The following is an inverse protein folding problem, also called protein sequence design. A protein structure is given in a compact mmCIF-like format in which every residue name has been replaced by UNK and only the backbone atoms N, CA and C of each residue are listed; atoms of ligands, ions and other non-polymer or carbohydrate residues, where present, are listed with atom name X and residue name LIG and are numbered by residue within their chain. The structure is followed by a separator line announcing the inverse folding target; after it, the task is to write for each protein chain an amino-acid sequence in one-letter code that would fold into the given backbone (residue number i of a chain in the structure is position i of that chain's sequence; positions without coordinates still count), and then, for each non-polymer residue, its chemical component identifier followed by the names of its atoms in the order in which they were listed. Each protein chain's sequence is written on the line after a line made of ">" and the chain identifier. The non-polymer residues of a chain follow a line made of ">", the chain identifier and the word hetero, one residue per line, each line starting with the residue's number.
data_IF_676946175373
#
_entry.id   IF_676946175373
#
_cell.length_a   1.000
_cell.length_b   1.000
_cell.length_c   1.000
_cell.angle_alpha   90.00
_cell.angle_beta   90.00
_cell.angle_gamma   90.00
#
_symmetry.space_group_name_H-M   'P 1'
#
loop_
_entity.id
_entity.type
_entity.pdbx_description
1 polymer ?
#
# COMPACT_ATOMS: atom_id res chain seq x y z
N UNK A 1 17.58 17.84 13.25
CA UNK A 1 18.84 16.79 13.08
C UNK A 1 18.43 15.67 12.62
N UNK A 2 19.85 14.73 12.24
CA UNK A 2 19.23 13.40 11.64
C UNK A 2 18.85 12.44 12.63
N UNK A 3 18.96 12.46 13.77
CA UNK A 3 17.80 11.92 14.77
C UNK A 3 16.28 12.31 14.44
N UNK A 4 15.67 13.91 14.16
CA UNK A 4 14.57 14.06 13.98
C UNK A 4 13.84 13.27 13.12
N UNK A 5 14.72 12.99 11.42
CA UNK A 5 14.57 12.77 10.17
C UNK A 5 14.50 11.26 10.25
N UNK A 6 15.35 10.68 11.25
CA UNK A 6 15.05 8.97 11.26
C UNK A 6 13.78 8.96 11.80
N UNK A 7 13.09 10.01 12.93
CA UNK A 7 12.05 9.27 14.03
C UNK A 7 10.62 9.68 13.12
N UNK A 8 10.65 10.67 12.17
CA UNK A 8 9.77 10.61 10.58
C UNK A 8 9.74 9.51 10.08
N UNK A 9 10.88 9.34 9.20
CA UNK A 9 11.00 8.29 8.54
C UNK A 9 10.78 6.81 8.82
N UNK A 10 10.68 6.60 10.27
CA UNK A 10 10.14 5.40 11.00
C UNK A 10 8.65 5.53 10.75
N UNK A 11 7.77 6.82 11.62
CA UNK A 11 6.25 6.79 11.09
C UNK A 11 6.14 6.52 10.00
N UNK A 12 6.97 7.01 9.05
CA UNK A 12 6.50 7.36 7.62
C UNK A 12 6.42 5.89 7.07
N UNK A 13 7.35 5.46 6.96
CA UNK A 13 7.79 3.74 6.63
C UNK A 13 6.71 2.67 7.08
N UNK A 14 6.57 2.91 8.40
CA UNK A 14 5.75 2.15 9.16
C UNK A 14 4.30 2.46 8.85
N UNK A 15 3.80 3.08 7.98
CA UNK A 15 2.82 3.78 8.00
C UNK A 15 2.43 3.00 6.63
N UNK A 16 3.45 3.04 6.11
CA UNK A 16 3.48 2.92 4.01
C UNK A 16 3.46 1.10 4.46
N UNK A 17 3.88 0.71 5.20
CA UNK A 17 4.19 -1.30 5.36
C UNK A 17 3.19 -1.49 6.02
N UNK A 18 1.73 -0.54 6.54
CA UNK A 18 0.80 -0.93 7.06
C UNK A 18 -0.09 -0.94 5.67
N UNK A 19 -0.16 0.13 4.75
CA UNK A 19 -0.91 0.24 3.29
C UNK A 19 -0.70 -0.22 2.31
N UNK A 20 0.87 -0.39 2.62
CA UNK A 20 1.07 -1.57 0.92
C UNK A 20 1.68 -3.04 0.96
N UNK A 21 1.86 -3.07 2.29
CA UNK A 21 1.98 -4.50 2.77
C UNK A 21 1.06 -5.57 3.30
N UNK A 22 0.32 -4.83 4.66
CA UNK A 22 -0.50 -5.52 5.56
C UNK A 22 -1.47 -5.35 4.47
N UNK A 23 -2.19 -4.36 3.57
CA UNK A 23 -3.21 -4.26 3.18
C UNK A 23 -3.49 -5.32 1.85
N UNK A 24 -2.01 -5.80 1.01
CA UNK A 24 -1.62 -6.59 0.00
C UNK A 24 -2.21 -8.32 0.80
N UNK A 25 -1.62 -8.24 2.02
CA UNK A 25 -2.00 -9.86 2.93
C UNK A 25 -3.90 -9.82 2.73
N UNK A 26 -4.51 -8.33 2.78
CA UNK A 26 -6.05 -8.61 3.07
C UNK A 26 -6.64 -8.89 2.02
N UNK A 27 -5.79 -8.13 1.05
CA UNK A 27 -6.34 -8.57 -0.64
C UNK A 27 -6.45 -9.37 -1.32
N UNK A 28 -5.51 -10.37 -0.99
CA UNK A 28 -5.20 -11.93 -1.26
C UNK A 28 -6.03 -12.68 -0.41
N UNK A 29 -6.24 -12.51 1.16
CA UNK A 29 -6.79 -13.04 1.59
C UNK A 29 -8.44 -13.10 1.70
N UNK A 30 -9.21 -11.72 0.82
CA UNK A 30 -10.27 -11.54 0.85
C UNK A 30 -10.84 -11.95 -1.13
N UNK A 31 -9.89 -11.75 -1.51
CA UNK A 31 -9.61 -12.62 -3.04
C UNK A 31 -9.94 -13.90 -2.51
N UNK A 32 -9.17 -15.23 -2.00
CA UNK A 32 -9.19 -16.05 -2.06
C UNK A 32 -10.61 -16.46 -1.38
N UNK A 33 -11.18 -16.11 -0.29
CA UNK A 33 -12.41 -16.04 0.39
C UNK A 33 -13.21 -16.16 -0.67
N UNK A 34 -13.56 -14.83 -1.54
CA UNK A 34 -14.46 -15.00 -2.78
C UNK A 34 -14.19 -16.00 -3.50
N UNK A 35 -12.98 -16.50 -3.79
CA UNK A 35 -13.33 -17.93 -5.05
C UNK A 35 -13.13 -18.74 -4.54
N UNK A 36 -13.30 -19.32 -2.76
CA UNK A 36 -13.42 -20.71 -2.59
C UNK A 36 -14.95 -20.73 -2.28
N UNK A 37 -15.89 -19.42 -1.53
CA UNK A 37 -17.20 -19.44 -0.94
C UNK A 37 -18.08 -19.34 -2.26
N UNK A 38 -17.75 -19.15 -3.66
CA UNK A 38 -18.76 -19.18 -4.77
C UNK A 38 -19.04 -20.90 -5.23
N UNK A 39 -17.73 -21.67 -4.42
CA UNK A 39 -18.60 -22.68 -4.50
C UNK A 39 -18.89 -23.53 -3.03
N UNK A 40 -19.10 -23.27 -2.07
CA UNK A 40 -19.30 -23.86 -0.71
C UNK A 40 -19.13 -22.61 0.67
N UNK A 41 -19.77 -23.41 1.74
CA UNK A 41 -19.21 -23.00 2.95
C UNK A 41 -17.66 -23.24 3.09
N UNK A 42 -17.20 -22.53 3.60
CA UNK A 42 -16.30 -22.48 4.23
C UNK A 42 -15.53 -22.60 5.51
N UNK A 43 -15.07 -23.39 6.71
CA UNK A 43 -14.99 -23.50 8.21
C UNK A 43 -13.66 -22.77 8.46
N UNK A 44 -13.50 -22.70 9.71
CA UNK A 44 -12.70 -22.03 10.52
C UNK A 44 -11.12 -22.11 10.43
N UNK A 45 -10.75 -23.67 10.05
CA UNK A 45 -9.67 -24.23 9.60
C UNK A 45 -8.64 -23.71 8.59
N UNK A 46 -9.92 -23.36 7.42
CA UNK A 46 -9.97 -22.97 6.16
C UNK A 46 -9.47 -21.20 6.32
N UNK A 47 -10.56 -20.85 6.78
CA UNK A 47 -9.94 -19.29 6.69
C UNK A 47 -8.42 -18.99 7.33
N UNK A 48 -8.27 -19.58 8.74
CA UNK A 48 -6.83 -19.67 9.10
C UNK A 48 -6.25 -20.06 7.92
N UNK A 49 -6.12 -20.97 7.36
CA UNK A 49 -4.98 -21.69 6.54
C UNK A 49 -4.89 -20.12 5.27
N UNK A 50 -5.95 -19.85 4.36
CA UNK A 50 -6.00 -18.30 3.84
C UNK A 50 -5.19 -17.30 4.47
N UNK A 51 -5.87 -17.07 5.83
CA UNK A 51 -5.15 -15.94 6.74
C UNK A 51 -3.68 -15.84 6.59
N UNK A 52 -3.02 -17.08 6.95
CA UNK A 52 -1.42 -17.57 7.24
C UNK A 52 -0.77 -17.75 5.32
N UNK A 53 -2.03 -17.78 4.75
CA UNK A 53 -1.14 -17.60 3.28
C UNK A 53 -0.87 -16.66 2.75
N UNK A 54 -2.10 -15.37 2.75
CA UNK A 54 -1.55 -14.60 2.34
C UNK A 54 -0.44 -13.59 3.70
N UNK A 55 -0.53 -13.65 4.55
CA UNK A 55 0.28 -13.22 5.44
C UNK A 55 1.90 -13.62 4.81
N UNK A 56 2.14 -14.89 4.39
CA UNK A 56 3.61 -15.56 3.34
C UNK A 56 3.53 -15.12 2.74
N UNK A 57 2.54 -14.76 1.86
CA UNK A 57 2.90 -14.29 0.37
C UNK A 57 3.01 -12.33 0.22
N UNK A 58 2.30 -11.75 1.51
CA UNK A 58 3.02 -10.65 1.16
C UNK A 58 3.49 -9.85 2.21
N UNK A 59 3.95 -10.20 3.08
CA UNK A 59 5.36 -9.93 4.12
C UNK A 59 7.00 -10.68 3.87
N UNK A 60 6.32 -12.00 3.24
CA UNK A 60 7.52 -12.52 2.86
C UNK A 60 8.62 -12.85 3.62
N UNK A 61 9.58 -12.87 3.75
CA UNK A 61 10.87 -12.79 4.88
C UNK A 61 11.30 -11.55 6.01
N UNK A 62 9.86 -10.80 5.82
CA UNK A 62 9.75 -9.50 6.72
C UNK A 62 9.03 -9.60 8.44
N UNK A 63 8.83 -11.25 8.11
CA UNK A 63 7.79 -11.38 8.99
C UNK A 63 9.20 -12.39 9.71
N UNK A 64 8.86 -13.17 11.18
CA UNK A 64 8.78 -13.85 12.06
C UNK A 64 7.34 -15.20 11.64
N UNK A 65 7.13 -15.86 10.45
CA UNK A 65 6.11 -16.91 10.29
C UNK A 65 5.69 -17.65 11.27
N UNK A 66 6.33 -17.90 12.45
CA UNK A 66 5.79 -18.21 13.73
C UNK A 66 5.18 -17.84 14.35
N UNK A 67 5.05 -16.62 14.59
CA UNK A 67 4.28 -15.12 15.45
C UNK A 67 2.82 -15.19 14.09
N UNK A 68 2.83 -15.07 12.75
CA UNK A 68 1.61 -15.12 12.13
C UNK A 68 0.72 -14.99 12.49
N UNK A 69 -0.38 -14.22 12.43
CA UNK A 69 -1.84 -14.49 13.40
C UNK A 69 -3.20 -15.35 12.49
N UNK A 70 -3.27 -16.21 12.54
CA UNK A 70 -4.01 -17.00 11.99
C UNK A 70 -5.64 -16.82 12.22
N UNK A 71 -6.10 -15.99 13.34
CA UNK A 71 -6.94 -15.22 13.17
C UNK A 71 -7.22 -13.63 12.88
N UNK A 72 -6.54 -12.87 12.36
CA UNK A 72 -6.10 -11.81 11.80
C UNK A 72 -7.66 -11.13 11.21
N UNK A 73 -8.03 -12.22 10.68
CA UNK A 73 -9.53 -11.91 9.46
C UNK A 73 -10.50 -11.84 10.55
N UNK A 74 -10.34 -12.35 11.90
CA UNK A 74 -11.98 -11.75 12.51
C UNK A 74 -11.19 -10.17 13.24
N UNK A 75 -10.16 -10.25 13.55
CA UNK A 75 -9.79 -8.65 14.22
C UNK A 75 -9.99 -6.96 12.96
N UNK A 76 -10.33 -7.66 12.00
CA UNK A 76 -10.27 -6.81 10.46
C UNK A 76 -11.67 -6.32 10.35
N UNK A 77 -12.58 -5.33 11.59
CA UNK A 77 -13.54 -5.00 11.19
C UNK A 77 -14.16 -4.88 9.60
N UNK A 78 -13.15 -4.33 8.77
CA UNK A 78 -13.12 -4.18 7.21
C UNK A 78 -13.65 -5.10 6.27
N UNK A 79 -13.57 -6.17 6.68
CA UNK A 79 -14.04 -7.57 6.26
C UNK A 79 -15.65 -8.11 6.09
N UNK A 80 -16.34 -7.20 7.07
CA UNK A 80 -17.26 -6.92 7.89
C UNK A 80 -18.29 -6.23 7.38
N UNK A 81 -17.92 -5.57 6.56
CA UNK A 81 -19.07 -4.20 5.71
C UNK A 81 -18.62 -4.61 4.26
N UNK A 82 -17.54 -3.41 3.49
CA UNK A 82 -17.57 -2.90 1.95
C UNK A 82 -16.65 -4.11 1.64
N UNK A 83 -17.13 -5.15 0.51
CA UNK A 83 -15.80 -5.24 0.13
C UNK A 83 -14.61 -4.55 -0.82
N UNK A 84 -13.58 -5.42 -0.41
CA UNK A 84 -12.11 -4.64 -0.56
C UNK A 84 -11.76 -3.49 -0.57
N UNK A 85 -13.01 -2.95 0.62
CA UNK A 85 -12.90 -1.87 1.51
C UNK A 85 -10.79 -0.75 1.47
N UNK A 86 -10.21 -1.71 2.39
CA UNK A 86 -9.10 -1.28 2.45
C UNK A 86 -8.10 -1.18 1.06
N UNK A 87 -8.54 -1.37 -0.35
CA UNK A 87 -7.69 -1.09 -1.51
C UNK A 87 -7.43 0.42 -2.32
N UNK A 88 -8.41 1.19 -1.70
CA UNK A 88 -8.45 2.03 -2.36
C UNK A 88 -7.60 3.31 -1.06
N UNK A 89 -6.99 2.69 -0.10
CA UNK A 89 -5.81 3.05 0.76
C UNK A 89 -4.70 2.72 -0.32
N UNK A 90 -4.33 1.79 -0.59
CA UNK A 90 -2.63 1.18 -1.60
C UNK A 90 -3.10 2.23 -2.49
N UNK A 91 -3.97 2.25 -3.32
CA UNK A 91 -4.35 3.27 -4.66
C UNK A 91 -3.76 4.57 -4.12
N UNK A 92 -4.46 5.06 -3.05
CA UNK A 92 -4.74 6.36 -3.03
C UNK A 92 -2.95 6.66 -2.12
N UNK A 93 -2.32 6.11 -1.51
CA UNK A 93 -0.65 5.97 -1.04
C UNK A 93 -0.45 6.24 -2.30
N UNK A 94 -0.18 4.84 -2.96
CA UNK A 94 0.87 4.77 -4.37
C UNK A 94 0.49 6.02 -5.45
N UNK A 95 -0.89 6.31 -5.89
CA UNK A 95 -1.06 7.30 -6.48
C UNK A 95 -0.65 8.62 -6.44
N UNK A 96 -0.65 9.09 -4.95
CA UNK A 96 -0.14 10.25 -4.15
C UNK A 96 1.60 10.43 -4.73
N UNK A 97 2.16 9.00 -4.31
CA UNK A 97 3.63 9.07 -4.14
C UNK A 97 4.24 8.82 -5.72
N UNK A 98 3.07 8.39 -7.15
CA UNK A 98 3.59 8.80 -8.39
C UNK A 98 3.10 10.26 -8.41
N UNK A 99 2.08 10.67 -8.28
CA UNK A 99 2.26 12.39 -8.29
C UNK A 99 3.50 13.02 -7.94
N UNK A 100 4.10 12.55 -6.41
CA UNK A 100 5.48 13.38 -5.69
C UNK A 100 6.74 12.74 -7.19
N UNK A 101 6.57 12.20 -6.94
CA UNK A 101 7.94 11.59 -8.00
C UNK A 101 7.80 12.38 -9.45
N UNK A 102 6.39 12.41 -10.09
CA UNK A 102 6.54 13.72 -11.21
C UNK A 102 6.81 15.21 -10.78
N UNK A 103 6.50 15.54 -9.28
CA UNK A 103 6.61 16.54 -8.54
C UNK A 103 8.20 16.94 -9.26
N UNK A 104 9.37 16.01 -8.75
CA UNK A 104 10.51 15.69 -8.35
C UNK A 104 11.23 15.90 -9.99
N UNK A 105 10.33 15.28 -10.75
CA UNK A 105 10.97 15.62 -12.49
C UNK A 105 10.81 16.96 -13.09
N UNK A 106 9.23 17.72 -13.00
CA UNK A 106 8.86 18.69 -13.44
C UNK A 106 8.01 19.44 -12.23
N UNK A 107 8.37 20.50 -11.44
CA UNK A 107 7.59 21.06 -10.69
C UNK A 107 6.45 22.12 -11.31
N UNK A 108 6.76 22.54 -12.23
CA UNK A 108 6.10 23.93 -13.05
C UNK A 108 4.75 23.10 -13.51
N UNK A 109 5.02 21.86 -14.44
CA UNK A 109 4.04 21.46 -14.85
C UNK A 109 2.92 20.79 -13.96
N UNK A 110 3.87 20.07 -12.80
CA UNK A 110 3.02 19.61 -11.50
C UNK A 110 1.96 20.28 -11.23
N UNK A 111 1.96 21.70 -10.90
CA UNK A 111 1.63 23.21 -10.33
C UNK A 111 -0.07 22.75 -10.72
N UNK A 112 -0.15 23.03 -12.24
CA UNK A 112 -1.04 23.16 -12.88
C UNK A 112 -1.92 21.80 -13.71
N UNK A 113 -1.08 20.61 -13.55
CA UNK A 113 -1.54 19.47 -13.10
C UNK A 113 -2.71 18.97 -11.65
N UNK A 114 -1.96 19.36 -10.71
CA UNK A 114 -2.89 19.46 -9.38
C UNK A 114 -3.89 19.63 -8.86
N UNK A 115 -4.53 21.31 -9.59
CA UNK A 115 -5.28 21.73 -9.49
C UNK A 115 -6.28 21.18 -10.01
N UNK A 116 -6.32 20.53 -10.92
CA UNK A 116 -7.26 19.96 -12.09
C UNK A 116 -7.14 18.73 -11.35
N UNK A 117 -6.66 17.97 -10.58
CA UNK A 117 -6.73 16.53 -10.36
C UNK A 117 -8.01 16.73 -9.23
N UNK A 118 -7.47 17.72 -8.01
CA UNK A 118 -8.03 18.28 -7.14
C UNK A 118 -9.68 18.87 -7.28
N UNK A 119 -9.92 19.22 -8.25
CA UNK A 119 -10.74 19.86 -8.86
C UNK A 119 -11.86 18.61 -9.56
N UNK A 120 -11.33 17.70 -10.14
CA UNK A 120 -11.96 16.72 -10.03
C UNK A 120 -12.12 15.43 -9.35
N UNK A 121 -11.89 15.38 -8.57
CA UNK A 121 -11.66 14.01 -7.39
C UNK A 121 -12.91 13.74 -6.65
N UNK A 122 -13.48 12.68 -7.28
CA UNK A 122 -14.73 12.16 -7.10
C UNK A 122 -15.64 12.13 -7.83
N UNK A 123 -15.67 13.32 -8.92
CA UNK A 123 -16.42 13.26 -9.86
C UNK A 123 -16.01 12.33 -11.18
N UNK A 124 -14.41 12.23 -11.01
CA UNK A 124 -13.91 11.35 -12.30
C UNK A 124 -13.56 9.88 -11.68
N UNK A 125 -13.16 8.97 -13.07
CA UNK A 125 -13.06 7.67 -12.05
C UNK A 125 -11.44 7.75 -11.60
N UNK A 126 -10.44 6.58 -11.00
CA UNK A 126 -8.76 6.41 -11.35
C UNK A 126 -8.09 7.08 -12.50
N UNK A 127 -8.56 5.94 -13.82
CA UNK A 127 -7.74 6.54 -15.07
C UNK A 127 -8.37 7.59 -15.47
N UNK A 128 -9.71 8.69 -14.81
CA UNK A 128 -9.71 9.89 -15.67
C UNK A 128 -9.17 10.96 -14.91
N UNK A 129 -8.91 10.40 -13.60
CA UNK A 129 -8.06 11.67 -12.54
C UNK A 129 -6.70 11.41 -12.84
N UNK A 130 -6.29 9.91 -13.16
CA UNK A 130 -4.29 9.80 -14.13
C UNK A 130 -4.44 10.39 -15.13
N UNK A 131 -5.30 10.33 -16.03
CA UNK A 131 -5.13 10.95 -17.43
C UNK A 131 -5.78 12.54 -17.78
N UNK A 132 -5.83 13.04 -16.79
CA UNK A 132 -6.07 14.60 -16.26
C UNK A 132 -4.83 15.37 -16.21
N UNK A 133 -4.05 14.34 -15.79
CA UNK A 133 -2.66 14.59 -15.21
C UNK A 133 -1.13 14.35 -16.15
N UNK A 134 -2.05 13.08 -17.43
CA UNK A 134 -0.72 13.12 -18.01
C UNK A 134 -0.49 11.69 -17.58
N UNK A 135 -1.32 10.84 -16.69
CA UNK A 135 -0.29 9.91 -15.94
C UNK A 135 -1.89 8.39 -16.66
N UNK A 136 -0.87 7.42 -17.21
CA UNK A 136 -1.78 5.66 -17.16
C UNK A 136 -1.39 5.32 -16.01
N UNK A 137 -2.48 5.48 -15.57
CA UNK A 137 -2.40 4.29 -13.87
C UNK A 137 -2.54 2.78 -14.62
N UNK A 138 -2.50 2.42 -15.84
CA UNK A 138 -2.66 1.15 -16.41
C UNK A 138 -1.14 1.05 -16.49
N UNK A 139 -0.40 2.01 -16.50
CA UNK A 139 1.29 1.53 -16.90
C UNK A 139 2.11 1.16 -15.42
N UNK A 140 2.79 -0.21 -15.39
CA UNK A 140 3.75 -0.61 -14.49
C UNK A 140 4.47 0.41 -13.79
N UNK A 141 5.29 0.91 -15.18
CA UNK A 141 5.87 1.92 -14.25
C UNK A 141 5.94 3.50 -13.67
N UNK A 142 4.33 3.62 -13.51
CA UNK A 142 4.11 4.59 -13.02
C UNK A 142 3.73 4.50 -11.46
N UNK A 143 3.46 3.25 -11.11
CA UNK A 143 3.54 2.47 -10.10
C UNK A 143 5.01 2.36 -9.30
N UNK A 144 5.91 1.36 -10.29
CA UNK A 144 6.97 1.34 -9.53
C UNK A 144 7.87 2.91 -9.19
N UNK A 145 7.53 3.52 -10.03
CA UNK A 145 8.13 5.40 -9.74
C UNK A 145 7.62 5.54 -8.37
N UNK A 146 6.27 5.00 -7.98
CA UNK A 146 5.57 5.47 -6.82
C UNK A 146 6.54 4.84 -5.60
N UNK A 147 6.87 3.34 -5.48
CA UNK A 147 7.30 2.49 -4.75
C UNK A 147 8.90 3.09 -4.57
N UNK A 148 9.46 3.36 -5.80
CA UNK A 148 10.61 3.88 -5.55
C UNK A 148 11.42 5.30 -4.27
N UNK A 149 9.81 6.28 -4.30
CA UNK A 149 9.89 6.82 -3.46
C UNK A 149 10.11 6.35 -2.44
N UNK A 150 9.47 5.13 -1.99
CA UNK A 150 9.34 4.78 -0.86
C UNK A 150 10.42 4.08 -0.73
N UNK A 151 11.60 3.23 -1.44
CA UNK A 151 12.71 2.84 -1.40
C UNK A 151 13.85 4.01 -1.21
N UNK A 152 13.79 5.11 -2.05
CA UNK A 152 14.85 5.70 -1.34
C UNK A 152 14.66 6.49 0.11
N UNK A 153 12.95 6.43 1.07
CA UNK A 153 13.36 6.95 2.56
C UNK A 153 13.83 5.46 2.87
N UNK A 154 13.69 4.78 2.34
CA UNK A 154 14.42 3.23 3.51
C UNK A 154 15.88 3.54 3.65
N UNK A 155 16.17 3.56 2.35
CA UNK A 155 17.35 3.75 2.18
C UNK A 155 18.02 4.85 3.13
N UNK A 156 17.47 5.99 2.80
CA UNK A 156 17.48 7.18 3.81
C UNK A 156 17.95 6.95 5.14
N UNK A 157 16.69 5.96 5.45
CA UNK A 157 16.37 5.32 6.96
C UNK A 157 17.44 4.60 7.15
N UNK A 158 18.05 3.72 6.71
CA UNK A 158 19.15 2.65 7.07
C UNK A 158 20.46 3.55 7.05
N UNK A 159 20.71 4.64 6.49
CA UNK A 159 21.83 5.58 6.60
C UNK A 159 21.86 6.07 7.97
N UNK A 160 20.60 6.84 8.39
CA UNK A 160 20.63 7.33 9.50
C UNK A 160 21.02 6.05 10.61
N UNK A 161 20.20 5.44 10.67
CA UNK A 161 20.09 4.27 11.50
C UNK A 161 21.64 3.71 11.63
N UNK A 162 22.18 3.38 10.89
CA UNK A 162 23.75 3.02 11.30
C UNK A 162 24.54 3.55 12.23
N UNK A 163 24.50 4.85 12.78
CA UNK A 163 24.61 5.26 14.05
C UNK A 163 24.22 5.08 15.03
N UNK A 164 23.10 4.24 15.25
CA UNK A 164 22.56 3.78 16.57
C UNK A 164 23.01 1.91 16.07
N UNK A 165 23.01 1.38 15.52
CA UNK A 165 23.28 0.34 15.47
C UNK A 165 24.95 -0.22 16.05
N UNK A 166 25.05 -0.93 16.97
CA UNK A 166 26.51 -1.29 17.45
C UNK A 166 26.46 -2.79 16.80
#
# INVERSE_FOLDING_TARGET
>A
TGDERLALLDTDLGGANQVVVDIHSRFLFETEVFARRQRRTLGVSELNEMMLNAQSQAYGNGIDHTTAHPYMWVLKPHYYGSHFYNWPYTYGLLFGLGLYAQYHRDPERFHGGYDTVLSRAGMDTAEELGRAFNLDVSDESFWTASLDVLRTRMLDYENLAQKHIK
#
